data_IF_378297572264
#
_entry.id   IF_378297572264
#
_cell.length_a   1.000
_cell.length_b   1.000
_cell.length_c   1.000
_cell.angle_alpha   90.00
_cell.angle_beta   90.00
_cell.angle_gamma   90.00
#
_symmetry.space_group_name_H-M   'P 1'
#
loop_
_entity.id
_entity.type
_entity.pdbx_description
1 polymer ?
#
# COMPACT_ATOMS: atom_id res chain seq x y z
N UNK A 1 45.79 25.04 3.86
CA UNK A 1 45.31 24.82 4.21
C UNK A 1 43.61 24.17 2.88
N UNK A 2 43.75 23.04 2.19
CA UNK A 2 42.87 23.22 1.13
C UNK A 2 41.53 23.13 1.77
N UNK A 3 40.21 23.24 1.72
CA UNK A 3 39.12 23.51 1.43
C UNK A 3 38.34 22.09 0.92
N UNK A 4 38.05 21.43 1.65
CA UNK A 4 37.06 20.24 1.09
C UNK A 4 36.24 20.60 0.92
N UNK A 5 35.34 21.10 -0.42
CA UNK A 5 34.37 20.70 -0.81
C UNK A 5 33.32 19.50 -0.55
N UNK A 6 32.60 19.40 -0.11
CA UNK A 6 31.61 18.38 -0.25
C UNK A 6 30.93 18.11 -1.26
N UNK A 7 30.75 16.67 -2.05
CA UNK A 7 30.23 16.87 -3.14
C UNK A 7 28.51 16.91 -3.17
N UNK A 8 28.32 17.98 -3.83
CA UNK A 8 27.20 18.40 -3.90
C UNK A 8 25.88 16.87 -4.29
N UNK A 9 24.94 16.36 -3.30
CA UNK A 9 23.96 15.71 -3.35
C UNK A 9 23.50 15.97 -5.00
N UNK A 10 23.37 14.64 -5.64
CA UNK A 10 22.53 14.98 -6.68
C UNK A 10 21.09 15.13 -6.38
N UNK A 11 20.95 16.27 -7.28
CA UNK A 11 19.40 16.94 -7.17
C UNK A 11 18.48 15.93 -7.95
N UNK A 12 17.72 15.31 -7.62
CA UNK A 12 16.61 14.01 -7.44
C UNK A 12 15.51 15.47 -8.82
N UNK A 13 15.38 15.05 -9.80
CA UNK A 13 14.92 15.57 -10.55
C UNK A 13 13.33 15.49 -10.72
N UNK A 14 12.81 16.33 -9.71
CA UNK A 14 11.35 16.06 -9.46
C UNK A 14 10.63 16.60 -10.73
N UNK A 15 9.65 15.34 -11.27
CA UNK A 15 8.73 15.68 -12.41
C UNK A 15 8.10 16.03 -11.85
N UNK A 16 7.30 17.39 -12.29
CA UNK A 16 5.75 17.17 -12.13
C UNK A 16 4.85 16.81 -13.16
N UNK A 17 3.73 16.06 -13.20
CA UNK A 17 3.04 15.54 -14.77
C UNK A 17 1.61 16.22 -13.94
N UNK A 18 0.79 16.31 -15.36
CA UNK A 18 -0.46 16.10 -15.01
C UNK A 18 -1.38 15.30 -16.13
N UNK A 19 -2.36 14.75 -15.03
CA UNK A 19 -3.14 13.73 -15.16
C UNK A 19 -4.56 14.48 -15.81
N UNK A 20 -4.94 13.97 -16.75
CA UNK A 20 -7.07 13.69 -16.92
C UNK A 20 -7.50 12.93 -17.35
N UNK A 21 -8.28 13.05 -16.21
CA UNK A 21 -9.54 11.98 -15.77
C UNK A 21 -10.89 12.61 -15.78
N UNK A 22 -11.77 11.65 -16.54
CA UNK A 22 -13.29 12.21 -15.94
C UNK A 22 -13.65 13.90 -16.36
N UNK A 23 -12.16 14.17 -17.18
CA UNK A 23 -12.55 16.13 -17.46
C UNK A 23 -12.00 16.71 -16.82
N UNK A 24 -11.36 16.01 -15.40
CA UNK A 24 -10.70 16.99 -14.57
C UNK A 24 -8.59 16.53 -14.57
N UNK A 25 -7.93 17.76 -14.52
CA UNK A 25 -6.89 17.92 -14.52
C UNK A 25 -6.45 17.67 -13.10
N UNK A 26 -5.07 16.59 -12.92
CA UNK A 26 -4.61 16.41 -11.60
C UNK A 26 -3.07 16.71 -11.52
N UNK A 27 -2.57 16.90 -10.59
CA UNK A 27 -0.97 17.35 -10.52
C UNK A 27 -0.22 16.32 -9.61
N UNK A 28 0.40 15.67 -10.27
CA UNK A 28 0.89 14.17 -9.28
C UNK A 28 2.76 14.78 -9.64
N UNK A 29 3.63 14.96 -8.39
CA UNK A 29 4.95 14.69 -8.56
C UNK A 29 5.36 13.66 -7.79
N UNK A 30 6.25 13.10 -8.90
CA UNK A 30 7.22 11.93 -9.04
C UNK A 30 8.51 12.11 -9.26
N UNK A 31 9.78 11.35 -8.81
CA UNK A 31 11.46 11.76 -9.26
C UNK A 31 11.58 10.69 -10.37
N UNK A 32 12.65 10.98 -11.22
CA UNK A 32 12.89 10.14 -12.51
C UNK A 32 13.20 8.63 -11.47
N UNK A 33 14.01 8.89 -10.71
CA UNK A 33 14.40 6.98 -10.22
C UNK A 33 13.14 6.21 -10.02
N UNK A 34 11.80 7.07 -9.48
CA UNK A 34 10.71 6.40 -9.68
C UNK A 34 10.29 5.35 -10.42
N UNK A 35 9.13 4.04 -10.48
CA UNK A 35 9.09 3.19 -11.37
C UNK A 35 7.22 3.82 -12.15
N UNK A 36 6.99 3.36 -13.26
CA UNK A 36 5.56 3.46 -13.41
C UNK A 36 4.59 3.15 -12.55
N UNK A 37 5.22 1.73 -11.69
CA UNK A 37 3.78 1.69 -10.60
C UNK A 37 3.94 2.66 -9.42
N UNK A 38 4.87 3.41 -8.98
CA UNK A 38 4.79 4.47 -8.16
C UNK A 38 4.06 5.53 -8.86
N UNK A 39 4.31 5.97 -9.77
CA UNK A 39 3.60 7.01 -10.82
C UNK A 39 1.86 6.53 -10.85
N UNK A 40 1.66 5.08 -11.13
CA UNK A 40 -0.09 5.28 -11.04
C UNK A 40 -0.53 4.98 -9.39
N UNK A 41 0.80 4.99 -8.58
CA UNK A 41 0.45 4.83 -7.05
C UNK A 41 0.08 6.13 -6.72
N UNK A 42 0.81 7.25 -7.31
CA UNK A 42 0.51 8.89 -7.03
C UNK A 42 -1.10 9.46 -7.88
N UNK A 43 -1.14 9.27 -8.91
CA UNK A 43 -2.81 9.32 -9.79
C UNK A 43 -3.52 8.81 -8.35
N UNK A 44 -3.52 7.33 -8.18
CA UNK A 44 -4.35 6.44 -6.82
C UNK A 44 -4.62 7.44 -6.32
N UNK A 45 -3.56 8.22 -5.29
CA UNK A 45 -3.70 9.07 -3.93
C UNK A 45 -4.48 10.25 -4.35
N UNK A 46 -4.66 10.94 -5.78
CA UNK A 46 -5.10 12.12 -6.27
C UNK A 46 -7.10 11.51 -6.69
N UNK A 47 -6.50 10.38 -7.35
CA UNK A 47 -8.23 10.14 -7.74
C UNK A 47 -9.12 8.81 -7.30
N UNK A 48 -7.99 7.73 -6.13
CA UNK A 48 -9.29 6.93 -5.56
C UNK A 48 -8.98 5.82 -6.64
N UNK A 49 -8.62 5.62 -8.08
CA UNK A 49 -8.31 4.73 -8.80
C UNK A 49 -7.08 3.89 -8.50
N UNK A 50 -7.27 2.36 -8.21
CA UNK A 50 -6.11 1.78 -8.25
C UNK A 50 -5.26 1.78 -9.25
N UNK A 51 -4.10 1.31 -9.22
CA UNK A 51 -3.17 1.18 -9.93
C UNK A 51 -3.35 0.41 -10.96
N UNK A 52 -4.15 -0.93 -10.80
CA UNK A 52 -4.09 -1.63 -11.52
C UNK A 52 -5.29 -1.62 -12.31
N UNK A 53 -6.22 -0.66 -12.29
CA UNK A 53 -6.96 -0.15 -13.04
C UNK A 53 -7.00 1.63 -13.61
N UNK A 54 -5.67 1.72 -13.60
CA UNK A 54 -5.15 3.00 -14.58
C UNK A 54 -4.63 2.67 -15.49
N UNK A 55 -5.32 2.84 -17.02
CA UNK A 55 -4.48 3.11 -18.05
C UNK A 55 -4.03 4.36 -18.43
N UNK A 56 -2.76 4.76 -18.42
CA UNK A 56 -1.85 5.77 -18.94
C UNK A 56 -1.98 6.10 -20.82
N UNK A 57 -2.59 7.11 -21.24
CA UNK A 57 -2.84 7.44 -22.34
C UNK A 57 -1.31 8.38 -22.38
N UNK A 58 -0.41 8.22 -22.97
CA UNK A 58 0.34 9.48 -23.88
C UNK A 58 0.71 9.16 -25.45
N UNK A 59 0.52 9.71 -26.18
CA UNK A 59 1.01 9.26 -27.98
C UNK A 59 2.36 8.90 -27.77
N UNK A 60 3.70 9.20 -27.63
CA UNK A 60 4.96 9.50 -27.54
C UNK A 60 5.46 7.98 -26.87
N UNK A 61 4.50 7.82 -26.38
CA UNK A 61 5.11 6.76 -25.29
C UNK A 61 4.65 5.22 -25.01
N UNK A 62 3.29 5.41 -26.37
CA UNK A 62 2.85 3.86 -26.50
C UNK A 62 2.56 3.09 -25.47
N UNK A 63 3.13 1.64 -25.43
CA UNK A 63 2.64 0.57 -23.89
C UNK A 63 3.91 0.72 -23.44
N UNK A 64 4.62 1.58 -23.27
CA UNK A 64 5.40 1.33 -22.59
C UNK A 64 5.10 1.95 -20.51
N UNK A 65 3.99 2.68 -20.49
CA UNK A 65 3.23 2.90 -19.23
C UNK A 65 2.13 2.18 -18.60
N UNK A 66 2.46 0.55 -19.43
CA UNK A 66 1.36 -0.40 -18.97
C UNK A 66 2.90 -1.11 -18.47
N UNK A 67 4.08 -0.84 -18.50
CA UNK A 67 4.80 -1.94 -17.74
C UNK A 67 5.12 -1.27 -16.38
N UNK A 68 4.75 -1.98 -15.22
CA UNK A 68 4.68 -0.89 -14.21
C UNK A 68 6.87 -1.39 -13.77
N UNK A 69 7.34 -2.09 -14.16
CA UNK A 69 8.59 -1.75 -13.91
C UNK A 69 9.75 -0.79 -14.54
N UNK A 70 9.09 -0.81 -15.60
CA UNK A 70 9.77 0.84 -16.12
C UNK A 70 9.76 1.90 -15.01
N UNK A 71 11.36 2.27 -15.64
CA UNK A 71 11.74 3.87 -14.20
C UNK A 71 11.35 5.01 -15.76
N UNK A 72 10.74 6.16 -14.96
CA UNK A 72 9.94 7.12 -15.07
C UNK A 72 11.18 8.03 -15.79
N UNK A 73 12.48 7.72 -15.78
CA UNK A 73 14.14 8.65 -16.37
C UNK A 73 14.21 8.16 -17.33
N UNK A 74 13.94 6.80 -17.57
CA UNK A 74 14.33 6.01 -19.22
C UNK A 74 13.27 6.19 -20.12
N UNK A 75 12.19 7.45 -19.54
CA UNK A 75 11.20 7.29 -20.92
C UNK A 75 11.33 9.14 -21.07
N UNK A 76 10.88 9.31 -22.39
CA UNK A 76 10.81 10.80 -22.44
C UNK A 76 9.98 11.60 -22.09
N UNK A 77 9.95 12.04 -20.39
CA UNK A 77 8.64 12.44 -19.96
C UNK A 77 9.65 13.93 -19.30
N UNK A 78 8.69 15.18 -20.00
CA UNK A 78 9.14 16.94 -19.53
C UNK A 78 8.55 16.76 -18.06
N UNK A 79 8.78 17.65 -17.93
CA UNK A 79 8.22 18.08 -16.53
C UNK A 79 7.16 19.18 -17.30
N UNK A 80 5.74 19.18 -16.69
CA UNK A 80 4.73 19.91 -17.43
C UNK A 80 4.30 19.05 -18.36
N UNK A 81 4.15 17.76 -18.29
CA UNK A 81 3.60 16.72 -19.36
C UNK A 81 2.05 16.59 -18.35
N UNK A 82 1.31 16.49 -19.87
CA UNK A 82 -0.31 16.50 -19.82
C UNK A 82 -0.23 14.81 -20.67
N UNK A 83 -1.13 14.31 -19.80
CA UNK A 83 -1.54 12.80 -20.22
C UNK A 83 -3.04 12.32 -19.83
N UNK A 84 -3.52 11.38 -20.21
CA UNK A 84 -4.75 11.25 -20.13
C UNK A 84 -4.55 9.35 -19.53
N UNK A 85 -5.78 9.44 -18.24
CA UNK A 85 -5.98 8.46 -17.80
C UNK A 85 -7.53 7.94 -17.92
N UNK A 86 -7.45 6.77 -18.14
CA UNK A 86 -9.09 5.84 -18.26
C UNK A 86 -8.68 4.59 -16.86
N UNK A 87 -9.94 5.00 -15.87
CA UNK A 87 -9.90 4.03 -14.48
C UNK A 87 -11.08 4.53 -14.18
N UNK A 88 -11.85 3.49 -13.77
CA UNK A 88 -12.78 3.15 -12.64
C UNK A 88 -12.97 3.58 -10.75
N UNK A 89 -13.35 4.00 -10.02
CA UNK A 89 -13.13 4.44 -8.35
C UNK A 89 -13.61 3.17 -8.30
N UNK A 90 -12.98 2.27 -7.28
CA UNK A 90 -13.26 1.09 -6.27
C UNK A 90 -15.09 1.45 -5.67
N UNK A 91 -15.51 3.15 -5.41
CA UNK A 91 -17.06 3.19 -4.75
C UNK A 91 -17.85 3.29 -5.69
N UNK A 92 -17.31 3.14 -7.38
CA UNK A 92 -18.24 2.94 -8.39
C UNK A 92 -18.53 1.19 -9.03
N UNK A 93 -17.99 0.38 -8.30
CA UNK A 93 -17.92 -0.77 -8.59
C UNK A 93 -18.86 -1.52 -7.64
N UNK A 94 -19.84 -2.43 -7.77
CA UNK A 94 -20.91 -2.86 -7.46
C UNK A 94 -20.69 -4.33 -7.13
N UNK A 95 -19.79 -4.86 -7.55
CA UNK A 95 -19.70 -6.72 -7.88
C UNK A 95 -18.19 -6.57 -7.40
N UNK A 96 -18.07 -7.36 -6.44
CA UNK A 96 -16.78 -7.95 -5.53
C UNK A 96 -15.68 -8.32 -7.24
N UNK A 97 -14.34 -7.73 -7.48
CA UNK A 97 -13.47 -8.24 -8.46
C UNK A 97 -13.31 -9.28 -8.21
N UNK A 98 -13.54 -10.75 -8.41
CA UNK A 98 -12.62 -11.90 -8.22
C UNK A 98 -11.55 -11.67 -8.48
N UNK A 99 -10.35 -10.95 -8.83
CA UNK A 99 -9.50 -10.29 -9.80
C UNK A 99 -8.48 -10.46 -8.33
N UNK A 100 -8.09 -11.34 -7.64
CA UNK A 100 -7.42 -11.30 -6.14
C UNK A 100 -5.78 -10.76 -7.09
N UNK A 101 -5.02 -10.26 -6.30
CA UNK A 101 -3.30 -10.56 -6.38
C UNK A 101 -3.15 -11.82 -6.92
N UNK A 102 -2.21 -12.39 -7.06
CA UNK A 102 -1.11 -13.26 -7.44
C UNK A 102 -1.11 -13.90 -6.15
N UNK A 103 -0.86 -15.15 -5.77
CA UNK A 103 -0.61 -15.43 -4.54
C UNK A 103 1.18 -15.44 -5.01
N UNK A 104 1.37 -14.86 -4.09
CA UNK A 104 2.76 -14.29 -3.55
C UNK A 104 3.57 -15.42 -2.88
N UNK A 105 3.90 -16.70 -2.61
CA UNK A 105 4.79 -16.87 -1.76
C UNK A 105 6.05 -16.36 -1.10
N UNK A 106 5.52 -15.81 -0.37
CA UNK A 106 6.62 -14.12 0.84
C UNK A 106 7.82 -15.01 1.65
N UNK A 107 7.38 -16.90 1.96
CA UNK A 107 8.04 -17.31 2.54
C UNK A 107 9.55 -17.28 2.45
N UNK A 108 9.62 -17.44 0.51
CA UNK A 108 10.98 -17.90 0.56
C UNK A 108 11.96 -16.58 0.45
N UNK A 109 11.87 -15.40 1.04
CA UNK A 109 12.49 -14.44 1.59
C UNK A 109 14.17 -15.15 2.15
N UNK A 110 15.31 -14.84 1.89
CA UNK A 110 16.19 -14.93 2.40
C UNK A 110 16.40 -13.41 3.36
N UNK A 111 16.98 -14.13 4.36
CA UNK A 111 16.91 -12.66 5.40
C UNK A 111 18.04 -11.67 5.14
N UNK A 112 18.75 -12.04 4.41
CA UNK A 112 19.51 -10.85 3.55
C UNK A 112 19.00 -9.82 2.47
N UNK A 113 17.98 -10.72 1.46
CA UNK A 113 17.03 -9.98 1.07
C UNK A 113 16.28 -8.88 1.54
N UNK A 114 15.86 -9.68 2.87
CA UNK A 114 14.72 -8.44 3.35
C UNK A 114 16.05 -7.24 4.37
N UNK A 115 17.08 -7.64 4.52
CA UNK A 115 17.60 -6.39 5.09
C UNK A 115 17.88 -5.06 4.06
N UNK A 116 18.52 -5.46 2.90
CA UNK A 116 18.57 -5.11 1.54
C UNK A 116 17.81 -4.23 1.08
N UNK A 117 16.64 -4.85 1.05
CA UNK A 117 14.83 -3.85 1.16
C UNK A 117 14.87 -2.95 2.23
N UNK A 118 15.09 -2.55 3.07
CA UNK A 118 15.26 -2.16 4.43
C UNK A 118 15.73 -0.78 4.39
N UNK A 119 16.68 -1.53 4.10
CA UNK A 119 18.35 -0.41 4.00
C UNK A 119 18.42 0.47 2.99
N UNK A 120 17.81 0.19 1.69
CA UNK A 120 18.01 1.28 0.57
C UNK A 120 17.27 2.60 0.86
N UNK A 121 17.89 3.91 0.69
CA UNK A 121 17.87 4.83 0.68
C UNK A 121 16.09 5.49 0.15
N UNK A 122 16.36 5.43 -0.90
CA UNK A 122 14.92 4.88 -1.65
C UNK A 122 13.30 5.26 -1.06
N UNK A 123 14.04 3.69 -0.30
CA UNK A 123 12.66 2.81 0.10
C UNK A 123 12.37 3.75 1.99
N UNK A 124 13.53 4.27 2.55
CA UNK A 124 13.31 4.89 3.69
C UNK A 124 12.91 6.11 3.48
N UNK A 125 12.97 7.01 2.37
CA UNK A 125 12.12 7.82 2.02
C UNK A 125 10.93 7.52 1.38
N UNK A 126 10.35 6.87 0.81
CA UNK A 126 9.02 6.27 0.36
C UNK A 126 8.34 6.08 1.62
N UNK A 127 9.14 5.48 2.97
CA UNK A 127 8.21 5.30 3.76
C UNK A 127 8.45 6.58 4.59
N UNK A 128 9.12 7.46 5.08
CA UNK A 128 8.73 8.48 5.49
C UNK A 128 7.76 9.57 4.97
N UNK A 129 7.61 9.52 3.42
CA UNK A 129 6.57 10.12 3.03
C UNK A 129 5.28 9.63 2.99
N UNK A 130 5.18 8.16 3.09
CA UNK A 130 3.93 7.40 3.21
C UNK A 130 3.37 7.90 5.04
N UNK A 131 4.12 7.84 6.15
CA UNK A 131 3.78 7.99 7.03
C UNK A 131 3.46 9.13 7.51
N UNK A 132 3.77 10.23 6.57
CA UNK A 132 3.35 11.77 6.63
C UNK A 132 2.11 11.73 6.37
N UNK A 133 1.91 10.93 4.98
CA UNK A 133 0.78 11.62 4.60
C UNK A 133 -0.52 10.55 4.34
N UNK A 134 -0.29 9.15 4.97
CA UNK A 134 -1.42 8.56 5.24
C UNK A 134 -2.15 8.18 7.08
N UNK A 135 -2.90 8.76 7.24
CA UNK A 135 -3.14 9.63 8.44
C UNK A 135 -3.95 7.73 9.39
N UNK A 136 -3.47 7.17 10.29
CA UNK A 136 -3.82 6.13 10.45
C UNK A 136 -5.63 6.61 11.37
N UNK A 137 -6.64 6.15 10.97
CA UNK A 137 -8.02 6.29 11.60
C UNK A 137 -8.27 5.22 12.87
N UNK A 138 -7.87 5.49 13.97
CA UNK A 138 -8.10 4.60 15.20
C UNK A 138 -9.94 4.64 15.87
N UNK A 139 -10.27 3.33 15.18
CA UNK A 139 -11.22 2.41 16.10
C UNK A 139 -11.63 2.94 17.14
N UNK A 140 -10.52 2.44 17.93
CA UNK A 140 -10.55 2.26 19.04
C UNK A 140 -8.86 2.22 19.74
N UNK A 141 -8.89 2.94 20.77
CA UNK A 141 -7.59 3.68 21.70
C UNK A 141 -6.69 1.82 21.88
N UNK A 142 -5.24 2.50 21.46
CA UNK A 142 -4.22 1.16 21.81
C UNK A 142 -4.45 1.21 23.51
N UNK A 143 -3.99 0.14 23.98
CA UNK A 143 -3.97 -0.10 25.20
C UNK A 143 -2.94 -0.58 25.68
N UNK A 144 -2.27 0.01 26.82
CA UNK A 144 -1.49 0.40 27.88
C UNK A 144 -0.28 -0.83 28.37
N UNK A 145 0.78 -1.32 27.48
CA UNK A 145 1.41 -2.50 27.70
C UNK A 145 1.20 -3.95 26.96
N UNK A 146 0.05 -3.52 26.20
CA UNK A 146 0.06 -4.61 24.63
C UNK A 146 0.53 -4.22 23.49
N UNK A 147 0.85 -5.85 22.97
CA UNK A 147 1.76 -5.82 21.56
C UNK A 147 1.01 -5.55 20.74
N UNK A 148 1.59 -5.41 19.30
CA UNK A 148 0.71 -5.26 17.91
C UNK A 148 0.52 -6.75 17.06
N UNK A 149 -0.55 -6.71 17.01
CA UNK A 149 -0.78 -7.75 16.03
C UNK A 149 -1.21 -7.33 14.85
N UNK A 150 -0.77 -7.16 13.61
CA UNK A 150 -1.20 -6.68 12.34
C UNK A 150 -2.10 -7.93 11.62
N UNK A 151 -2.77 -7.99 10.74
CA UNK A 151 -3.46 -9.26 10.22
C UNK A 151 -3.44 -8.64 8.52
N UNK A 152 -3.42 -9.66 7.76
CA UNK A 152 -3.85 -9.96 6.15
C UNK A 152 -5.64 -10.46 6.28
N UNK A 153 -5.45 -9.66 5.35
CA UNK A 153 -7.32 -10.32 5.07
C UNK A 153 -7.72 -11.45 4.16
N UNK A 154 -7.42 -11.44 3.02
CA UNK A 154 -7.27 -12.49 1.56
C UNK A 154 -6.16 -13.85 2.23
N UNK A 155 -6.78 -14.83 2.07
CA UNK A 155 -6.51 -16.09 2.66
C UNK A 155 -5.37 -15.80 4.00
N UNK A 156 -5.69 -14.74 4.66
CA UNK A 156 -5.16 -14.81 5.79
C UNK A 156 -6.33 -15.19 7.20
N UNK A 157 -7.68 -14.42 6.83
CA UNK A 157 -8.77 -14.46 7.88
C UNK A 157 -10.16 -15.31 7.13
N UNK A 158 -10.36 -15.26 5.70
CA UNK A 158 -11.16 -15.84 4.80
C UNK A 158 -10.82 -16.22 3.42
N UNK A 159 -11.34 -17.29 2.72
CA UNK A 159 -11.02 -17.66 1.55
C UNK A 159 -11.86 -16.60 0.63
N UNK A 160 -11.58 -15.89 0.09
CA UNK A 160 -11.82 -14.59 -1.11
C UNK A 160 -11.56 -15.12 -2.60
N UNK A 161 -11.19 -16.66 -2.77
CA UNK A 161 -11.81 -17.39 -3.97
C UNK A 161 -12.58 -17.93 -4.46
N UNK A 162 -13.31 -18.27 -3.22
CA UNK A 162 -14.65 -19.82 -3.11
C UNK A 162 -15.48 -18.52 -3.11
N UNK A 163 -16.79 -19.16 -4.28
CA UNK A 163 -18.02 -18.57 -4.25
C UNK A 163 -19.05 -19.38 -3.07
N UNK A 164 -19.25 -18.24 -2.36
CA UNK A 164 -20.12 -18.96 -1.17
C UNK A 164 -21.87 -18.24 -0.79
N UNK A 165 -22.94 -18.86 -0.61
CA UNK A 165 -24.14 -17.91 -0.22
C UNK A 165 -23.61 -17.33 0.99
N UNK A 166 -23.14 -17.20 1.49
CA UNK A 166 -22.88 -16.57 3.38
C UNK A 166 -21.47 -16.10 3.80
N UNK A 167 -20.99 -15.25 3.56
CA UNK A 167 -20.04 -15.17 3.66
C UNK A 167 -19.10 -15.80 4.99
N UNK A 168 -19.76 -16.14 6.06
CA UNK A 168 -18.88 -17.03 7.10
C UNK A 168 -18.73 -18.29 6.47
N UNK A 169 -19.03 -18.88 5.64
CA UNK A 169 -19.00 -20.01 4.68
C UNK A 169 -17.38 -19.83 4.05
N UNK A 170 -17.09 -18.48 4.19
CA UNK A 170 -15.46 -18.27 3.49
C UNK A 170 -14.84 -18.40 4.75
N UNK A 171 -15.24 -18.03 5.93
CA UNK A 171 -14.42 -17.59 7.30
C UNK A 171 -13.18 -18.85 7.39
N UNK A 172 -11.91 -18.27 7.64
CA UNK A 172 -11.18 -19.51 8.44
C UNK A 172 -11.64 -19.95 9.65
N UNK A 173 -11.68 -21.53 9.44
CA UNK A 173 -12.20 -21.69 10.83
C UNK A 173 -11.44 -21.52 12.26
N UNK A 174 -11.82 -20.99 13.31
CA UNK A 174 -11.34 -20.08 14.47
C UNK A 174 -10.91 -19.40 14.30
N UNK A 175 -11.59 -18.31 13.41
CA UNK A 175 -11.36 -16.93 13.19
C UNK A 175 -11.56 -15.99 14.67
N UNK A 176 -13.31 -16.18 15.37
CA UNK A 176 -13.34 -15.53 16.27
C UNK A 176 -12.37 -15.79 17.45
N UNK A 177 -12.54 -17.18 17.51
CA UNK A 177 -11.65 -17.92 18.74
C UNK A 177 -10.02 -17.08 19.08
N UNK A 178 -9.52 -17.38 17.87
CA UNK A 178 -8.38 -16.13 17.48
C UNK A 178 -8.37 -15.47 17.89
N UNK A 179 -8.96 -14.31 17.41
CA UNK A 179 -8.68 -13.06 17.77
C UNK A 179 -8.94 -12.88 18.85
N UNK A 180 -10.08 -13.45 19.43
CA UNK A 180 -10.32 -13.48 21.21
C UNK A 180 -8.68 -13.58 21.83
N UNK A 181 -8.36 -14.93 21.55
CA UNK A 181 -6.95 -15.25 22.24
C UNK A 181 -5.84 -14.18 21.57
N UNK A 182 -6.39 -14.12 20.53
CA UNK A 182 -5.12 -12.72 20.36
C UNK A 182 -5.30 -11.01 21.02
N UNK A 183 -6.30 -10.95 21.42
CA UNK A 183 -6.65 -9.73 21.75
C UNK A 183 -6.55 -9.22 23.29
N UNK A 184 -6.64 -10.67 23.87
CA UNK A 184 -6.21 -10.80 25.45
C UNK A 184 -4.19 -10.18 25.42
N UNK A 185 -3.67 -10.32 24.91
CA UNK A 185 -2.23 -10.27 24.61
C UNK A 185 -2.00 -8.75 23.48
N UNK A 186 -2.66 -8.44 22.76
CA UNK A 186 -2.28 -7.94 21.15
C UNK A 186 -3.42 -6.92 21.12
N UNK A 187 -3.08 -5.82 21.07
CA UNK A 187 -4.12 -4.28 19.93
C UNK A 187 -3.88 -4.95 18.35
N UNK A 188 -5.29 -5.52 18.02
CA UNK A 188 -5.45 -5.73 16.47
C UNK A 188 -5.69 -4.86 15.45
N UNK A 189 -4.93 -5.08 14.25
CA UNK A 189 -5.01 -3.86 13.11
C UNK A 189 -5.19 -4.82 12.10
N UNK A 190 -6.18 -4.56 10.77
CA UNK A 190 -6.40 -5.37 9.77
C UNK A 190 -5.41 -4.77 8.82
N UNK A 191 -4.73 -4.97 7.80
CA UNK A 191 -3.83 -4.54 6.58
C UNK A 191 -4.51 -5.18 5.50
N UNK A 192 -4.86 -4.94 4.67
CA UNK A 192 -5.00 -5.45 3.16
C UNK A 192 -4.87 -4.54 2.10
N UNK A 193 -4.67 -5.18 0.92
CA UNK A 193 -3.88 -4.48 -0.38
C UNK A 193 -5.12 -4.23 -1.07
N UNK A 194 -6.14 -4.16 -0.48
CA UNK A 194 -7.45 -3.83 -1.29
C UNK A 194 -8.08 -2.19 -0.87
N UNK A 195 -8.96 -1.95 -1.02
CA UNK A 195 -9.30 -0.51 -0.82
C UNK A 195 -10.26 -0.38 0.58
N UNK A 196 -10.56 0.56 1.00
CA UNK A 196 -10.92 0.76 2.75
C UNK A 196 -12.77 0.46 2.35
N UNK A 197 -13.13 0.65 1.38
CA UNK A 197 -14.87 0.10 1.07
C UNK A 197 -14.49 -1.68 1.05
N UNK A 198 -13.73 -2.11 0.35
CA UNK A 198 -13.41 -3.59 0.62
C UNK A 198 -13.19 -4.10 1.85
N UNK A 199 -12.41 -3.66 2.15
CA UNK A 199 -11.81 -3.72 3.68
C UNK A 199 -12.99 -3.78 5.01
N UNK A 200 -13.88 -2.53 5.00
CA UNK A 200 -14.78 -2.39 5.84
C UNK A 200 -15.70 -3.24 5.45
N UNK A 201 -16.43 -3.74 4.48
CA UNK A 201 -17.21 -4.44 3.79
C UNK A 201 -17.11 -6.23 4.28
N UNK A 202 -15.98 -6.26 3.73
CA UNK A 202 -15.29 -7.90 4.39
C UNK A 202 -15.26 -8.16 5.88
N UNK A 203 -14.71 -7.16 6.88
CA UNK A 203 -14.69 -7.24 7.98
C UNK A 203 -16.00 -6.96 8.23
N UNK A 204 -16.92 -6.16 8.06
CA UNK A 204 -18.09 -6.20 8.49
C UNK A 204 -19.30 -7.39 8.18
N UNK A 205 -19.48 -7.89 7.10
CA UNK A 205 -19.87 -9.65 6.87
C UNK A 205 -19.24 -10.82 7.68
N UNK A 206 -18.19 -10.52 7.95
CA UNK A 206 -17.30 -11.99 8.80
C UNK A 206 -17.75 -11.52 10.07
N UNK A 207 -18.29 -10.49 10.67
CA UNK A 207 -18.35 -9.89 12.32
C UNK A 207 -17.62 -9.80 12.69
N UNK A 208 -16.34 -9.50 12.45
CA UNK A 208 -15.30 -8.89 12.85
C UNK A 208 -14.74 -7.46 13.67
N UNK A 209 -15.88 -6.63 12.63
CA UNK A 209 -15.82 -5.18 12.98
C UNK A 209 -16.77 -4.88 14.38
N UNK A 210 -17.80 -5.98 14.63
CA UNK A 210 -18.48 -5.76 15.79
C UNK A 210 -18.95 -7.24 16.70
N UNK A 211 -17.59 -7.90 17.15
CA UNK A 211 -17.55 -8.83 17.81
C UNK A 211 -17.34 -8.50 19.72
N UNK A 212 -18.19 -8.48 20.31
CA UNK A 212 -18.14 -8.45 21.88
C UNK A 212 -16.79 -8.49 22.37
N UNK A 213 -16.22 -9.98 21.99
CA UNK A 213 -14.90 -10.02 22.89
C UNK A 213 -13.40 -9.84 22.88
N UNK A 214 -13.51 -8.69 21.32
CA UNK A 214 -12.40 -8.23 21.07
C UNK A 214 -13.07 -6.76 20.39
N UNK A 215 -11.24 -5.86 19.99
CA UNK A 215 -11.59 -4.84 19.64
C UNK A 215 -10.76 -4.73 18.45
N UNK A 216 -10.88 -4.38 17.37
CA UNK A 216 -9.82 -3.94 15.86
C UNK A 216 -9.36 -2.32 16.29
N UNK A 217 -8.34 -2.61 16.32
CA UNK A 217 -7.48 -1.07 16.93
C UNK A 217 -7.51 -0.28 15.13
N UNK A 218 -7.40 -0.44 14.20
CA UNK A 218 -7.21 0.57 12.94
C UNK A 218 -7.09 -0.28 12.13
N UNK A 219 -7.90 -0.19 10.75
CA UNK A 219 -8.18 -0.61 9.73
C UNK A 219 -7.14 -0.11 8.70
N UNK A 220 -6.47 -0.51 7.66
CA UNK A 220 -5.49 0.06 7.01
C UNK A 220 -5.94 -0.77 5.06
N UNK A 221 -5.27 0.10 4.55
CA UNK A 221 -5.93 -0.05 2.66
C UNK A 221 -4.23 -0.24 2.16
N UNK A 222 -4.83 -0.45 0.48
CA UNK A 222 -3.85 -0.53 -0.26
C UNK A 222 -2.63 1.00 -0.18
N UNK A 223 -3.54 2.34 0.28
CA UNK A 223 -3.02 3.52 0.44
C UNK A 223 -1.79 3.35 1.51
N UNK A 224 -2.06 2.75 2.23
CA UNK A 224 -0.83 2.96 3.07
C UNK A 224 0.41 1.99 2.91
N UNK A 225 0.41 1.43 1.58
CA UNK A 225 1.30 0.59 1.08
C UNK A 225 2.54 1.17 0.19
N UNK A 226 3.94 0.72 -0.04
CA UNK A 226 4.72 1.40 -1.01
C UNK A 226 4.94 0.34 -1.57
N UNK A 227 5.38 0.78 -2.98
CA UNK A 227 6.54 0.01 -3.90
C UNK A 227 7.66 0.06 -3.88
N UNK A 228 8.71 -0.91 -3.89
CA UNK A 228 10.02 -1.03 -3.16
C UNK A 228 10.61 -1.77 -4.31
N UNK A 229 11.82 -1.84 -4.16
CA UNK A 229 12.64 -2.48 -5.71
C UNK A 229 13.47 -3.56 -4.61
N UNK A 230 13.57 -4.76 -5.26
CA UNK A 230 14.35 -5.94 -4.37
C UNK A 230 14.87 -6.08 -6.25
N UNK A 231 16.60 -6.60 -5.70
CA UNK A 231 16.94 -7.06 -7.02
C UNK A 231 17.14 -8.32 -7.64
N UNK A 232 16.48 -9.16 -6.64
CA UNK A 232 15.91 -10.84 -7.12
C UNK A 232 14.19 -10.97 -7.63
N UNK A 233 13.71 -9.70 -6.83
CA UNK A 233 11.73 -10.03 -7.43
C UNK A 233 11.69 -8.88 -8.08
N UNK A 234 12.70 -7.80 -8.33
CA UNK A 234 11.76 -6.90 -9.12
C UNK A 234 11.12 -5.85 -8.74
N UNK A 235 9.99 -5.02 -8.73
CA UNK A 235 9.24 -3.94 -8.64
C UNK A 235 8.02 -4.95 -7.62
N UNK A 236 7.88 -4.39 -6.30
CA UNK A 236 6.92 -5.22 -5.84
C UNK A 236 5.71 -4.20 -5.00
N UNK A 237 4.72 -4.47 -4.51
CA UNK A 237 4.04 -3.65 -2.75
C UNK A 237 3.96 -4.06 -1.96
N UNK A 238 4.60 -3.56 -0.62
CA UNK A 238 4.68 -4.10 0.37
C UNK A 238 4.14 -3.04 1.48
N UNK A 239 3.58 -3.84 2.45
CA UNK A 239 2.93 -3.42 3.82
C UNK A 239 4.17 -2.93 4.59
N UNK A 240 4.75 -1.72 4.54
CA UNK A 240 5.56 -1.47 5.71
C UNK A 240 5.16 -0.90 6.88
N UNK A 241 5.15 -1.86 8.36
CA UNK A 241 5.17 -1.89 9.52
C UNK A 241 5.37 -0.17 9.87
N UNK A 242 6.68 0.26 9.14
CA UNK A 242 7.14 2.11 10.10
C UNK A 242 6.10 2.40 9.80
N UNK A 243 5.21 2.93 8.70
CA UNK A 243 3.93 3.18 8.64
C UNK A 243 3.19 3.55 9.98
N UNK A 244 2.96 2.58 10.11
CA UNK A 244 2.38 2.97 11.87
C UNK A 244 3.60 3.06 12.93
N UNK A 245 4.22 2.31 13.45
CA UNK A 245 5.20 2.60 14.01
C UNK A 245 6.07 4.24 14.26
N UNK A 246 5.64 4.51 12.81
CA UNK A 246 6.20 6.47 13.17
C UNK A 246 4.86 7.40 13.39
N UNK A 247 3.73 6.82 13.41
CA UNK A 247 2.39 7.47 14.00
C UNK A 247 2.01 7.27 15.22
N UNK A 248 2.26 5.76 16.09
CA UNK A 248 2.13 5.07 16.98
C UNK A 248 3.57 5.41 18.39
N UNK A 249 4.47 6.05 18.08
CA UNK A 249 5.66 5.20 18.60
C UNK A 249 5.74 5.02 20.07
N UNK A 250 4.82 5.25 20.80
CA UNK A 250 4.55 5.23 22.46
C UNK A 250 3.92 4.24 22.80
N UNK A 251 3.51 3.11 21.70
CA UNK A 251 2.79 1.87 21.85
C UNK A 251 3.52 0.82 21.18
N UNK A 252 4.23 0.91 20.46
CA UNK A 252 5.15 -0.67 19.94
C UNK A 252 6.51 0.22 19.38
N UNK A 253 6.96 0.99 19.72
CA UNK A 253 8.32 1.12 19.31
C UNK A 253 9.35 0.69 20.35
N UNK A 254 10.31 0.02 20.24
CA UNK A 254 11.83 -0.23 20.08
C UNK A 254 12.04 0.70 19.25
N UNK A 255 12.87 2.22 19.25
CA UNK A 255 13.05 3.38 18.95
C UNK A 255 13.61 2.75 17.78
N UNK A 256 13.23 3.43 16.46
CA UNK A 256 14.04 3.34 15.24
C UNK A 256 15.31 3.86 15.04
#
# INVERSE_FOLDING_TARGET
>A
MASSSTPASLSEEELTLTVKWRGKEYTVRVCGDDSVSELKRRICEVTSVLPKRQKLLYPKMGNKLADDSVLLSTLPLKSSLKMTMIGTVEDDIIVDPVESPEIIDDFELGQEESVDIKDKEVNKQKLRRRANQYKIKLRTPCREGKKLLVLDIDYTLFDHRSTAENPVQLMRPYLHEFLTAAYAEYDIMIWSATSMKWVELKMGELGVLNNPNYKITALLDHLAMITVQSDSRGIFDCKPLGVIWAQLPEVHSTKL
#
